data_IF_094853401700
#
_entry.id   IF_094853401700
#
_cell.length_a   1.000
_cell.length_b   1.000
_cell.length_c   1.000
_cell.angle_alpha   90.00
_cell.angle_beta   90.00
_cell.angle_gamma   90.00
#
_symmetry.space_group_name_H-M   'P 1'
#
loop_
_entity.id
_entity.type
_entity.pdbx_description
1 polymer ?
#
# COMPACT_ATOMS: atom_id res chain seq x y z
N UNK A 1 0.33 -20.55 -11.10
CA UNK A 1 1.98 -21.26 -10.75
C UNK A 1 2.53 -22.39 -11.46
N UNK A 2 1.77 -23.14 -11.59
CA UNK A 2 2.08 -24.99 -12.45
C UNK A 2 2.42 -24.17 -13.70
N UNK A 3 1.79 -23.48 -13.99
CA UNK A 3 2.13 -22.88 -16.06
C UNK A 3 2.99 -21.47 -15.78
N UNK A 4 3.78 -21.29 -14.65
CA UNK A 4 4.99 -20.66 -14.96
C UNK A 4 4.73 -18.56 -14.88
N UNK A 5 2.79 -18.65 -14.46
CA UNK A 5 2.52 -17.41 -14.14
C UNK A 5 2.77 -16.90 -12.69
N UNK A 6 3.05 -15.80 -12.90
CA UNK A 6 3.22 -14.89 -11.23
C UNK A 6 1.78 -14.55 -11.12
N UNK A 7 1.55 -14.94 -9.25
CA UNK A 7 0.13 -13.96 -9.08
C UNK A 7 0.29 -13.03 -8.30
N UNK A 8 -0.66 -12.18 -8.61
CA UNK A 8 -0.69 -10.88 -8.51
C UNK A 8 -2.15 -10.70 -7.60
N UNK A 9 -2.36 -10.52 -6.08
CA UNK A 9 -3.47 -10.34 -5.72
C UNK A 9 -4.02 -8.93 -4.82
N UNK A 10 -4.88 -8.39 -4.90
CA UNK A 10 -5.52 -7.45 -4.60
C UNK A 10 -6.05 -7.74 -2.95
N UNK A 11 -5.21 -7.26 -1.97
CA UNK A 11 -5.38 -7.86 -0.91
C UNK A 11 -6.67 -6.45 0.21
N UNK A 12 -7.53 -6.65 -0.38
CA UNK A 12 -8.59 -5.75 -0.33
C UNK A 12 -9.29 -6.06 1.35
N UNK A 13 -9.33 -5.14 2.48
CA UNK A 13 -10.71 -5.77 2.92
C UNK A 13 -11.37 -5.19 2.82
N UNK A 14 -12.82 -5.66 3.04
CA UNK A 14 -14.69 -4.82 2.39
C UNK A 14 -15.19 -5.98 3.40
N UNK A 15 -15.45 -5.48 4.31
CA UNK A 15 -16.35 -5.74 5.15
C UNK A 15 -16.97 -4.13 6.20
N UNK A 16 -18.22 -4.38 6.29
CA UNK A 16 -19.04 -3.45 7.01
C UNK A 16 -18.42 -3.56 8.43
N UNK A 17 -18.13 -4.63 8.96
CA UNK A 17 -17.69 -4.45 10.62
C UNK A 17 -16.67 -3.54 10.73
N UNK A 18 -15.79 -3.59 9.83
CA UNK A 18 -14.91 -2.46 9.82
C UNK A 18 -15.01 -1.24 9.80
N UNK A 19 -15.98 -0.56 10.05
CA UNK A 19 -16.62 0.52 10.18
C UNK A 19 -17.32 0.88 11.21
N UNK A 20 -16.82 2.16 12.00
CA UNK A 20 -17.34 2.63 13.09
C UNK A 20 -18.11 4.21 12.77
N UNK A 21 -19.13 4.25 13.13
CA UNK A 21 -19.62 5.14 12.76
C UNK A 21 -19.69 6.38 11.24
N UNK A 22 -18.58 7.18 10.89
CA UNK A 22 -18.38 7.74 9.98
C UNK A 22 -16.87 7.27 9.26
N UNK A 23 -16.27 6.74 10.33
CA UNK A 23 -14.47 6.40 10.16
C UNK A 23 -15.14 4.84 9.67
N UNK A 24 -13.97 4.51 8.32
CA UNK A 24 -13.85 3.37 7.77
C UNK A 24 -12.43 2.57 7.74
N UNK A 25 -11.89 1.79 8.96
CA UNK A 25 -10.61 1.43 9.30
C UNK A 25 -9.99 -0.06 8.19
N UNK A 26 -10.53 0.45 6.97
CA UNK A 26 -10.17 -1.00 6.42
C UNK A 26 -8.72 -0.57 5.82
N UNK A 27 -8.47 0.61 5.79
CA UNK A 27 -6.85 1.13 5.45
C UNK A 27 -5.98 1.17 6.34
N UNK A 28 -7.03 1.33 7.78
CA UNK A 28 -5.73 0.82 8.97
C UNK A 28 -4.31 0.06 8.59
N UNK A 29 -3.20 0.23 9.30
CA UNK A 29 -2.03 -0.34 9.02
C UNK A 29 -1.54 -2.20 9.47
N UNK A 30 -2.29 -2.50 10.66
CA UNK A 30 -2.90 -3.38 11.01
C UNK A 30 -3.90 -4.41 10.08
N UNK A 31 -4.95 -3.87 9.79
CA UNK A 31 -6.12 -4.53 8.69
C UNK A 31 -5.37 -4.79 7.56
N UNK A 32 -4.15 -3.96 7.12
CA UNK A 32 -3.92 -4.19 5.77
C UNK A 32 -2.74 -4.84 5.46
N UNK A 33 -2.00 -4.78 6.98
CA UNK A 33 -1.05 -5.42 7.14
C UNK A 33 -1.19 -7.31 7.64
N UNK A 34 -2.11 -7.57 7.79
CA UNK A 34 -3.03 -8.67 7.86
C UNK A 34 -3.61 -9.38 6.82
N UNK A 35 -4.36 -8.64 5.88
CA UNK A 35 -4.43 -8.85 4.89
C UNK A 35 -3.58 -9.31 3.56
N UNK A 36 -2.36 -8.54 4.15
CA UNK A 36 -1.26 -8.99 2.94
C UNK A 36 -0.71 -9.94 3.47
N UNK A 37 -0.49 -10.29 4.60
CA UNK A 37 0.10 -11.81 5.73
C UNK A 37 -0.71 -12.88 4.62
N UNK A 38 -2.39 -13.00 4.80
CA UNK A 38 -3.10 -13.32 4.66
C UNK A 38 -2.92 -13.78 2.49
N UNK A 39 -2.50 -12.77 1.68
CA UNK A 39 -2.11 -13.27 0.41
C UNK A 39 -1.00 -13.73 -0.02
N UNK A 40 0.40 -13.38 0.95
CA UNK A 40 1.37 -14.58 0.69
C UNK A 40 0.97 -15.57 1.73
N UNK A 41 0.18 -16.20 2.38
CA UNK A 41 -0.10 -17.29 2.86
C UNK A 41 -0.41 -18.34 1.64
N UNK A 42 -1.34 -17.61 1.21
CA UNK A 42 -1.82 -18.87 -0.09
C UNK A 42 -1.16 -18.22 -1.62
N UNK A 43 -0.04 -18.20 -1.16
CA UNK A 43 1.32 -18.20 -2.68
C UNK A 43 1.29 -16.45 -3.19
N UNK A 44 0.81 -15.81 -2.75
CA UNK A 44 0.80 -14.54 -3.63
C UNK A 44 2.28 -13.85 -4.25
N UNK A 45 3.01 -13.49 -5.42
CA UNK A 45 4.57 -12.95 -5.63
C UNK A 45 4.67 -12.20 -5.06
N UNK A 46 3.24 -11.12 -5.40
CA UNK A 46 3.17 -9.20 -5.43
C UNK A 46 1.86 -9.51 -4.70
N UNK A 47 1.13 -8.87 -3.64
CA UNK A 47 0.40 -8.25 -3.08
C UNK A 47 -0.19 -6.71 -3.30
N UNK A 48 -0.76 -6.30 -3.74
CA UNK A 48 -1.58 -4.98 -3.50
C UNK A 48 -2.15 -4.77 -2.47
N UNK A 49 -2.24 -3.78 -2.39
CA UNK A 49 -2.75 -3.02 -1.09
C UNK A 49 -2.98 -0.97 -1.31
N UNK A 50 -3.37 -0.51 -0.09
CA UNK A 50 -3.70 0.66 -0.35
C UNK A 50 -2.46 1.02 0.64
N UNK A 51 -2.16 2.19 0.28
CA UNK A 51 -0.96 2.95 1.84
C UNK A 51 -2.01 3.12 2.82
N UNK A 52 -1.17 2.57 3.64
CA UNK A 52 -2.08 2.26 5.28
C UNK A 52 -1.90 3.82 5.99
N UNK A 53 -3.06 3.90 6.88
CA UNK A 53 -3.53 5.22 7.77
C UNK A 53 -3.66 4.54 9.35
N UNK A 54 -2.66 5.75 10.04
CA UNK A 54 -2.98 5.20 11.49
C UNK A 54 -4.15 5.48 11.96
N UNK A 55 -5.50 5.05 12.12
CA UNK A 55 -6.59 5.57 12.93
C UNK A 55 -7.15 4.87 13.70
N UNK A 56 -5.82 3.68 14.33
CA UNK A 56 -6.29 2.93 15.51
C UNK A 56 -6.79 1.11 15.21
N UNK A 57 -7.04 1.11 13.51
CA UNK A 57 -7.54 -0.26 13.19
C UNK A 57 -8.20 -1.22 14.59
N UNK A 58 -7.80 -2.31 14.41
CA UNK A 58 -9.10 -3.43 15.31
C UNK A 58 -8.58 -3.09 16.58
N UNK A 59 -7.98 -2.17 17.14
CA UNK A 59 -7.99 -1.87 18.50
C UNK A 59 -8.95 -0.73 18.56
N UNK A 60 -9.23 -0.02 17.38
CA UNK A 60 -10.58 1.06 17.67
C UNK A 60 -11.70 1.18 17.42
N UNK A 61 -11.94 -0.62 16.63
CA UNK A 61 -13.16 -0.96 16.31
C UNK A 61 -13.60 -2.18 17.36
N UNK A 62 -12.16 -2.66 18.48
CA UNK A 62 -12.35 -3.99 19.80
C UNK A 62 -12.57 -5.05 18.69
N UNK A 63 -11.77 -5.46 17.72
CA UNK A 63 -11.85 -6.69 17.49
C UNK A 63 -10.68 -7.18 17.54
N UNK A 64 -10.69 -8.43 17.78
CA UNK A 64 -9.80 -9.16 17.99
C UNK A 64 -8.61 -8.76 19.20
N UNK A 65 -7.09 -9.46 19.27
CA UNK A 65 -6.17 -9.27 20.53
C UNK A 65 -4.90 -9.18 19.06
N UNK A 66 -4.67 -7.59 18.92
CA UNK A 66 -3.48 -7.00 18.29
C UNK A 66 -2.36 -6.89 19.37
N UNK A 67 -1.32 -7.09 19.24
CA UNK A 67 0.01 -6.82 20.30
C UNK A 67 -0.29 -5.27 20.20
N UNK A 68 0.30 -4.70 21.60
CA UNK A 68 0.10 -3.46 21.57
C UNK A 68 1.81 -2.53 20.78
N UNK A 69 2.42 -3.38 20.67
CA UNK A 69 3.60 -2.66 20.11
C UNK A 69 3.26 -2.43 18.38
N UNK A 70 2.72 -2.82 17.91
CA UNK A 70 2.36 -2.98 16.78
C UNK A 70 1.56 -1.36 16.30
N UNK A 71 1.38 -1.06 17.96
CA UNK A 71 0.77 0.58 17.85
C UNK A 71 2.02 1.54 18.40
N UNK A 72 2.93 0.92 19.36
CA UNK A 72 4.00 1.69 19.89
C UNK A 72 4.80 1.27 19.72
N UNK A 73 5.48 1.12 18.72
CA UNK A 73 6.91 0.31 18.09
C UNK A 73 7.02 0.13 16.91
N UNK A 74 6.00 -0.85 15.77
CA UNK A 74 5.96 -1.07 14.91
C UNK A 74 5.52 -0.11 14.08
N UNK A 75 4.77 0.85 14.36
CA UNK A 75 4.01 2.06 13.61
C UNK A 75 4.40 3.06 14.04
N UNK A 76 4.45 4.59 13.40
CA UNK A 76 4.45 5.50 13.74
C UNK A 76 3.31 6.81 13.02
N UNK A 77 3.11 7.77 13.14
CA UNK A 77 2.62 8.56 12.06
C UNK A 77 3.07 8.91 10.78
N UNK A 78 4.27 8.51 10.77
CA UNK A 78 4.98 8.53 9.46
C UNK A 78 4.47 7.56 8.54
N UNK A 79 4.19 7.91 7.09
CA UNK A 79 3.62 7.30 6.31
C UNK A 79 4.36 5.84 5.67
N UNK A 80 5.61 5.84 5.96
CA UNK A 80 6.60 5.29 5.75
C UNK A 80 7.19 4.22 6.77
N UNK A 81 6.53 4.61 8.15
CA UNK A 81 6.96 3.37 9.00
C UNK A 81 5.49 3.07 8.59
N UNK A 82 4.39 3.19 8.09
CA UNK A 82 2.96 2.41 8.25
C UNK A 82 2.77 1.44 6.83
N UNK A 83 3.67 1.76 5.61
CA UNK A 83 3.71 0.84 4.51
C UNK A 83 5.00 0.33 4.66
N UNK A 84 6.01 0.31 5.73
CA UNK A 84 6.97 -0.51 5.57
C UNK A 84 6.44 -1.76 6.78
N UNK A 85 5.40 -1.73 7.64
CA UNK A 85 4.62 -2.41 8.69
C UNK A 85 4.18 -3.16 7.36
N UNK A 86 3.29 -3.02 6.65
CA UNK A 86 2.74 -4.02 5.24
C UNK A 86 3.61 -4.85 4.68
N UNK A 87 4.68 -4.29 4.36
CA UNK A 87 5.98 -5.33 3.79
C UNK A 87 6.75 -5.71 4.34
N UNK A 88 6.64 -5.49 5.87
CA UNK A 88 7.51 -6.68 6.77
C UNK A 88 6.33 -7.87 7.13
N UNK A 89 4.90 -7.56 6.65
CA UNK A 89 3.86 -8.87 6.46
C UNK A 89 3.75 -9.44 5.16
N UNK A 90 4.91 -9.16 4.55
CA UNK A 90 5.00 -9.82 3.30
C UNK A 90 6.42 -10.74 2.93
N UNK A 91 6.61 -11.32 4.40
CA UNK A 91 7.68 -11.96 4.74
C UNK A 91 9.05 -11.45 4.87
N UNK A 92 9.16 -10.28 5.41
CA UNK A 92 9.98 -9.10 5.34
C UNK A 92 10.37 -8.54 4.37
N UNK A 93 10.01 -8.45 3.29
CA UNK A 93 9.67 -8.07 1.90
C UNK A 93 10.37 -8.80 0.96
N UNK A 94 10.13 -10.25 1.19
CA UNK A 94 10.58 -10.98 0.41
C UNK A 94 9.71 -11.29 -0.87
N UNK A 95 8.30 -11.19 -0.18
CA UNK A 95 6.73 -10.94 -1.07
C UNK A 95 6.64 -9.68 -1.77
N UNK A 96 6.91 -9.08 -2.88
CA UNK A 96 6.71 -7.48 -3.21
C UNK A 96 5.37 -7.28 -2.67
N UNK A 97 5.25 -6.28 -1.87
CA UNK A 97 4.63 -5.09 -2.14
C UNK A 97 4.26 -3.67 -3.41
N UNK A 98 3.28 -4.09 -3.83
CA UNK A 98 2.04 -2.44 -4.53
C UNK A 98 1.40 -1.98 -4.26
N UNK A 99 1.43 -0.48 -3.98
CA UNK A 99 0.48 0.17 -3.51
C UNK A 99 -0.45 0.87 -4.87
N UNK A 100 -1.80 1.04 -3.93
CA UNK A 100 -2.67 1.31 -5.43
C UNK A 100 -2.53 3.13 -5.34
N UNK A 101 -2.75 3.51 -6.78
CA UNK A 101 -2.40 5.31 -6.94
C UNK A 101 -3.71 5.88 -6.68
N UNK A 102 -4.98 4.91 -5.74
CA UNK A 102 -6.04 5.83 -5.79
C UNK A 102 -6.99 6.33 -6.67
N UNK A 103 -7.84 7.23 -6.18
CA UNK A 103 -8.71 7.93 -7.22
C UNK A 103 -8.13 9.04 -7.69
N UNK A 104 -8.96 9.67 -8.64
CA UNK A 104 -8.25 10.74 -9.37
C UNK A 104 -8.68 12.06 -8.74
N UNK A 105 -8.03 13.23 -8.42
CA UNK A 105 -8.17 14.41 -7.51
C UNK A 105 -7.86 15.41 -8.76
N UNK A 106 -7.80 15.16 -9.86
CA UNK A 106 -7.09 16.28 -10.69
C UNK A 106 -5.84 17.07 -10.50
N UNK A 107 -5.71 18.13 -10.40
CA UNK A 107 -4.65 18.65 -10.62
C UNK A 107 -3.43 18.27 -9.27
N UNK A 108 -3.71 17.59 -7.99
CA UNK A 108 -2.75 17.34 -7.58
C UNK A 108 -2.05 15.61 -8.14
N UNK A 109 -2.28 15.27 -8.64
CA UNK A 109 -2.88 13.62 -9.17
C UNK A 109 -1.62 13.54 -9.30
N UNK A 110 -0.84 14.29 -10.01
CA UNK A 110 0.91 13.88 -10.17
C UNK A 110 1.55 13.73 -9.02
N UNK A 111 1.59 14.80 -8.15
CA UNK A 111 2.20 15.46 -7.03
C UNK A 111 2.04 13.95 -6.39
N UNK A 112 0.84 13.66 -5.93
CA UNK A 112 0.08 12.56 -5.20
C UNK A 112 0.74 11.08 -5.75
N UNK A 113 1.07 11.00 -7.11
CA UNK A 113 1.71 9.53 -7.34
C UNK A 113 2.85 9.41 -7.13
N UNK A 114 3.57 10.34 -7.12
CA UNK A 114 5.48 10.49 -6.74
C UNK A 114 5.09 10.78 -5.22
N UNK A 115 4.62 11.39 -4.39
CA UNK A 115 4.43 11.15 -3.17
C UNK A 115 4.12 9.16 -2.36
N UNK A 116 2.91 8.81 -3.52
CA UNK A 116 3.01 7.20 -2.98
C UNK A 116 4.10 6.62 -3.60
N UNK A 117 4.55 7.12 -4.61
CA UNK A 117 5.77 5.77 -5.44
C UNK A 117 7.31 6.23 -4.23
N UNK A 118 7.37 7.27 -3.75
CA UNK A 118 8.20 7.68 -2.63
C UNK A 118 8.05 7.24 -1.48
N UNK A 119 6.89 6.78 -0.65
CA UNK A 119 6.53 6.28 0.37
C UNK A 119 7.20 4.52 0.09
N UNK A 120 6.38 4.19 -0.95
CA UNK A 120 6.53 3.16 -0.91
C UNK A 120 8.06 2.45 -1.54
N UNK A 121 8.30 3.18 -1.98
CA UNK A 121 9.96 2.59 -2.14
C UNK A 121 10.56 2.90 -1.28
N UNK A 122 10.63 3.69 -0.14
CA UNK A 122 11.46 4.23 0.73
C UNK A 122 11.05 3.18 2.22
N UNK A 123 9.79 2.52 1.97
CA UNK A 123 9.00 1.57 2.75
C UNK A 123 9.63 0.32 2.42
N UNK A 124 10.47 -0.36 1.10
CA UNK A 124 10.57 -1.50 1.23
C UNK A 124 9.90 -1.90 -0.22
N UNK A 125 8.81 -1.30 -0.66
CA UNK A 125 7.82 -1.83 -1.49
C UNK A 125 8.19 -1.70 -2.76
N UNK A 126 7.65 -2.21 -3.82
CA UNK A 126 8.39 -2.44 -5.39
C UNK A 126 7.90 -1.82 -6.67
N UNK A 127 6.49 -1.51 -6.11
CA UNK A 127 5.85 -0.44 -6.74
C UNK A 127 4.73 0.17 -6.35
N UNK A 128 4.08 0.74 -7.59
CA UNK A 128 2.98 1.12 -7.65
C UNK A 128 1.78 1.05 -9.09
N UNK A 129 0.89 0.82 -8.64
CA UNK A 129 -0.29 0.55 -9.97
C UNK A 129 -0.88 2.20 -9.82
N UNK A 130 -1.05 2.69 -11.41
CA UNK A 130 -1.44 3.82 -11.34
C UNK A 130 -2.86 3.64 -12.81
N UNK A 131 -4.09 3.71 -12.53
CA UNK A 131 -5.19 3.49 -13.66
C UNK A 131 -5.67 4.74 -13.62
N UNK A 132 -6.92 4.98 -12.66
CA UNK A 132 -7.41 6.46 -13.44
C UNK A 132 -6.53 7.71 -13.10
N UNK A 133 -6.00 7.72 -12.28
CA UNK A 133 -5.53 8.98 -12.36
C UNK A 133 -4.22 9.09 -13.75
N UNK A 134 -3.56 8.03 -14.87
CA UNK A 134 -3.22 8.01 -15.46
C UNK A 134 -4.22 8.00 -16.98
N UNK A 135 -5.10 7.18 -16.67
CA UNK A 135 -6.24 6.73 -17.79
C UNK A 135 -7.08 7.79 -18.40
N UNK A 136 -7.77 8.61 -17.17
CA UNK A 136 -8.89 9.41 -17.13
C UNK A 136 -8.49 10.86 -17.52
N UNK A 137 -6.80 11.04 -18.00
CA UNK A 137 -6.74 12.16 -18.55
C UNK A 137 -5.69 11.74 -20.10
N UNK A 138 -5.51 13.05 -20.72
CA UNK A 138 -5.06 13.71 -21.98
C UNK A 138 -3.82 12.42 -22.05
N UNK A 139 -3.84 11.59 -23.08
CA UNK A 139 -2.50 10.81 -23.18
C UNK A 139 -1.12 11.25 -22.31
N UNK A 140 -0.97 12.75 -23.76
CA UNK A 140 0.66 13.42 -22.92
C UNK A 140 0.65 13.50 -21.16
N UNK A 141 -0.29 13.88 -20.38
CA UNK A 141 -0.13 14.01 -18.84
C UNK A 141 -0.48 12.12 -18.23
N UNK A 142 -1.67 10.92 -18.97
CA UNK A 142 -1.13 10.02 -18.48
C UNK A 142 0.01 9.59 -18.97
N UNK A 143 1.23 9.43 -20.03
CA UNK A 143 2.59 9.12 -20.26
C UNK A 143 3.48 10.26 -18.79
N UNK A 144 3.66 11.16 -19.01
CA UNK A 144 4.04 12.29 -18.07
C UNK A 144 4.00 11.26 -16.69
N UNK A 145 2.88 11.28 -16.06
CA UNK A 145 2.26 10.55 -14.47
C UNK A 145 3.26 9.30 -14.47
N UNK A 146 3.05 8.13 -15.37
CA UNK A 146 3.52 7.43 -15.36
C UNK A 146 5.02 6.78 -15.16
N UNK A 147 6.02 8.37 -16.35
CA UNK A 147 7.17 8.46 -16.31
C UNK A 147 7.57 8.59 -14.79
N UNK A 148 7.24 9.87 -14.44
CA UNK A 148 7.39 10.00 -12.71
C UNK A 148 7.37 9.30 -11.82
N UNK A 149 6.43 8.36 -11.84
CA UNK A 149 6.49 7.16 -11.33
C UNK A 149 7.89 6.42 -11.49
N UNK A 150 7.81 6.10 -12.31
CA UNK A 150 9.36 5.08 -13.07
C UNK A 150 10.39 5.60 -12.67
N UNK A 151 10.88 6.90 -13.02
CA UNK A 151 11.73 8.03 -12.63
C UNK A 151 12.10 7.60 -10.99
N UNK A 152 10.74 7.77 -9.40
CA UNK A 152 10.97 7.27 -8.69
C UNK A 152 12.00 6.11 -8.52
N UNK A 153 11.19 4.65 -9.27
CA UNK A 153 11.83 3.90 -8.72
C UNK A 153 12.73 3.34 -9.34
N UNK A 154 13.62 4.05 -10.57
CA UNK A 154 14.99 4.27 -11.13
C UNK A 154 16.06 5.05 -10.72
N UNK A 155 15.53 6.08 -9.64
CA UNK A 155 16.14 6.39 -9.35
C UNK A 155 17.21 6.19 -8.20
N UNK A 156 18.66 5.88 -8.22
CA UNK A 156 19.17 4.75 -7.32
C UNK A 156 19.85 6.27 -5.68
N UNK A 157 19.35 6.70 -5.95
CA UNK A 157 19.21 8.57 -4.75
C UNK A 157 18.27 8.04 -3.74
N UNK A 158 17.14 7.32 -4.15
CA UNK A 158 16.21 7.14 -3.41
C UNK A 158 15.97 5.87 -3.10
N UNK A 159 16.55 5.33 -1.68
CA UNK A 159 16.99 4.45 -0.76
C UNK A 159 15.83 3.75 -0.09
N UNK A 160 15.87 2.72 0.67
CA UNK A 160 14.78 2.74 1.97
C UNK A 160 15.57 3.07 2.86
N UNK A 161 14.81 3.69 3.43
CA UNK A 161 14.97 4.62 4.69
C UNK A 161 14.79 3.81 6.10
#
# INVERSE_FOLDING_TARGET
>A
HELGMATILWCYLRNSDFKKGAIDYHAAADLTGQADRLGVTIKADIVKQKLPTNNGGFKAIGFGKTDERMYTELTSEHPIDLCRYQVANGYMGRVGLINSGGESHGASDLRDAVITAVVNKRAGGMGLISGRKAFQKPMNKGVELLNAIQDVYLDPAITIA
#
